data_IF_510095305545
#
_entry.id   IF_510095305545
#
_cell.length_a   1.000
_cell.length_b   1.000
_cell.length_c   1.000
_cell.angle_alpha   90.00
_cell.angle_beta   90.00
_cell.angle_gamma   90.00
#
_symmetry.space_group_name_H-M   'P 1'
#
loop_
_entity.id
_entity.type
_entity.pdbx_description
1 polymer ?
#
# COMPACT_ATOMS: atom_id res chain seq x y z
N UNK A 1 -14.51 5.04 -0.35
CA UNK A 1 -14.14 4.42 -1.71
C UNK A 1 -13.03 4.59 -2.59
N UNK A 2 -12.55 3.35 -3.24
CA UNK A 2 -11.22 3.32 -4.01
C UNK A 2 -11.55 3.25 -5.64
N UNK A 3 -10.63 3.44 -6.52
CA UNK A 3 -10.78 3.93 -7.77
C UNK A 3 -9.51 3.13 -8.30
N UNK A 4 -9.31 2.35 -8.81
CA UNK A 4 -8.02 1.74 -9.71
C UNK A 4 -8.55 2.07 -11.27
N UNK A 5 -7.23 2.55 -11.52
CA UNK A 5 -6.54 3.41 -12.82
C UNK A 5 -4.97 3.33 -13.16
N UNK A 6 -5.07 3.51 -14.69
CA UNK A 6 -3.83 3.60 -15.30
C UNK A 6 -3.87 5.17 -15.19
N UNK A 7 -3.88 5.57 -14.64
CA UNK A 7 -4.07 7.58 -14.84
C UNK A 7 -4.34 8.45 -15.69
N UNK A 8 -4.34 8.03 -17.01
CA UNK A 8 -4.62 8.13 -18.34
C UNK A 8 -5.41 9.36 -18.12
N UNK A 9 -6.47 9.00 -17.76
CA UNK A 9 -7.67 10.13 -17.46
C UNK A 9 -7.46 11.08 -16.62
N UNK A 10 -6.90 10.99 -15.52
CA UNK A 10 -6.19 12.22 -14.67
C UNK A 10 -5.04 13.03 -15.10
N UNK A 11 -4.16 12.55 -15.62
CA UNK A 11 -3.43 13.00 -17.02
C UNK A 11 -3.75 14.04 -17.46
N UNK A 12 -4.91 14.02 -18.17
CA UNK A 12 -5.13 14.56 -19.23
C UNK A 12 -6.58 15.26 -19.11
N UNK A 13 -7.16 15.39 -17.94
CA UNK A 13 -8.82 15.79 -17.62
C UNK A 13 -8.57 16.34 -16.07
N UNK A 14 -7.54 17.62 -15.62
CA UNK A 14 -7.49 18.33 -14.41
C UNK A 14 -9.02 18.13 -13.66
N UNK A 15 -10.32 18.57 -14.44
CA UNK A 15 -11.52 18.98 -13.99
C UNK A 15 -12.10 17.85 -13.45
N UNK A 16 -11.66 16.43 -14.12
CA UNK A 16 -12.41 15.43 -13.74
C UNK A 16 -11.25 14.86 -11.94
N UNK A 17 -10.11 15.02 -12.01
CA UNK A 17 -9.03 15.24 -11.18
C UNK A 17 -9.91 15.89 -9.71
N UNK A 18 -10.52 17.29 -10.32
CA UNK A 18 -11.03 17.88 -8.68
C UNK A 18 -12.31 17.65 -8.60
N UNK A 19 -13.10 16.97 -9.90
CA UNK A 19 -14.51 16.35 -9.50
C UNK A 19 -13.95 15.02 -7.88
N UNK A 20 -12.78 14.15 -8.39
CA UNK A 20 -12.48 13.02 -7.84
C UNK A 20 -11.79 13.71 -6.54
N UNK A 21 -11.54 15.32 -6.38
CA UNK A 21 -10.87 15.43 -4.96
C UNK A 21 -12.55 15.55 -4.19
N UNK A 22 -13.21 15.89 -4.51
CA UNK A 22 -14.63 16.47 -4.40
C UNK A 22 -15.36 15.20 -3.14
N UNK A 23 -14.97 14.19 -3.46
CA UNK A 23 -15.18 12.89 -2.82
C UNK A 23 -14.17 12.90 -0.96
N UNK A 24 -13.39 13.13 -1.39
CA UNK A 24 -12.35 13.37 -0.05
C UNK A 24 -13.07 13.97 1.49
N UNK A 25 -12.75 13.27 2.40
CA UNK A 25 -11.56 12.16 2.66
C UNK A 25 -11.79 10.81 2.57
N UNK A 26 -13.08 10.21 2.02
CA UNK A 26 -13.29 9.24 1.87
C UNK A 26 -13.45 8.15 0.65
N UNK A 27 -12.22 8.94 -0.22
CA UNK A 27 -11.93 8.60 -1.64
C UNK A 27 -10.40 8.02 -1.94
N UNK A 28 -10.13 7.27 -2.15
CA UNK A 28 -8.43 6.79 -2.84
C UNK A 28 -8.02 6.36 -3.83
N UNK A 29 -7.41 7.01 -4.82
CA UNK A 29 -6.66 6.86 -5.93
C UNK A 29 -5.65 5.50 -5.38
N UNK A 30 -6.00 4.30 -6.42
CA UNK A 30 -4.94 3.27 -6.73
C UNK A 30 -4.44 3.31 -7.77
N UNK A 31 -3.10 3.94 -8.17
CA UNK A 31 -2.12 4.40 -9.26
C UNK A 31 -1.43 3.18 -9.87
N UNK A 32 -1.84 2.31 -11.26
CA UNK A 32 -1.08 1.54 -11.58
C UNK A 32 0.39 1.95 -12.01
N UNK A 33 1.39 1.83 -11.37
CA UNK A 33 2.72 2.70 -11.51
C UNK A 33 3.82 1.69 -12.14
N UNK A 34 4.18 0.74 -11.45
CA UNK A 34 5.15 -0.19 -11.93
C UNK A 34 6.47 -0.15 -12.11
N UNK A 35 6.72 0.49 -13.15
CA UNK A 35 8.67 0.66 -13.38
C UNK A 35 8.67 2.51 -13.99
N UNK A 36 10.12 2.79 -13.39
CA UNK A 36 10.16 4.25 -14.24
C UNK A 36 10.89 3.57 -15.72
N UNK A 37 11.09 2.49 -16.17
CA UNK A 37 11.46 2.19 -17.44
C UNK A 37 10.67 1.72 -18.34
N UNK A 38 10.85 2.50 -19.43
CA UNK A 38 9.93 2.09 -20.71
C UNK A 38 9.73 0.68 -20.83
N UNK A 39 10.98 0.46 -20.99
CA UNK A 39 10.90 -1.29 -21.84
C UNK A 39 10.47 -1.88 -20.53
N UNK A 40 10.14 -2.19 -19.37
CA UNK A 40 9.13 -2.72 -18.60
C UNK A 40 8.30 -2.31 -18.70
N UNK A 41 7.83 -0.82 -19.06
CA UNK A 41 6.54 -1.07 -18.47
C UNK A 41 5.45 -1.33 -20.47
N UNK A 42 6.17 -0.96 -21.23
CA UNK A 42 6.64 -2.01 -23.26
C UNK A 42 5.82 -3.76 -22.60
N UNK A 43 6.80 -4.37 -21.81
CA UNK A 43 6.72 -5.27 -21.68
C UNK A 43 5.67 -5.92 -20.58
N UNK A 44 5.09 -4.99 -19.41
CA UNK A 44 4.23 -5.67 -18.37
C UNK A 44 3.07 -4.93 -18.89
N UNK A 45 2.72 -3.82 -19.87
CA UNK A 45 1.55 -2.89 -19.92
C UNK A 45 1.42 -2.69 -21.41
N UNK A 46 1.87 -3.13 -23.15
CA UNK A 46 1.89 -2.82 -23.89
C UNK A 46 2.05 -1.70 -24.37
N UNK A 47 2.25 -0.51 -23.48
CA UNK A 47 2.37 0.68 -23.99
C UNK A 47 3.43 1.31 -22.93
N UNK A 48 3.93 2.57 -23.37
CA UNK A 48 5.01 3.39 -22.49
C UNK A 48 4.08 4.68 -22.18
N UNK A 49 3.91 4.28 -20.74
CA UNK A 49 2.92 5.71 -19.78
C UNK A 49 3.56 6.19 -18.94
N UNK A 50 5.02 6.37 -18.98
CA UNK A 50 5.70 7.16 -18.07
C UNK A 50 5.21 8.99 -17.97
N UNK A 51 5.20 9.28 -19.02
CA UNK A 51 5.25 10.74 -18.83
C UNK A 51 3.36 10.78 -18.62
N UNK A 52 2.86 9.33 -18.79
CA UNK A 52 1.03 9.92 -18.49
C UNK A 52 1.50 10.03 -16.83
N UNK A 53 2.26 8.70 -16.34
CA UNK A 53 2.25 9.02 -14.98
C UNK A 53 2.64 9.44 -14.41
N UNK A 54 3.77 10.82 -14.49
CA UNK A 54 4.64 11.88 -13.67
C UNK A 54 3.02 13.33 -13.83
N UNK A 55 2.85 13.09 -15.01
CA UNK A 55 1.36 13.90 -15.09
C UNK A 55 0.30 13.69 -14.01
N UNK A 56 -0.05 12.39 -14.09
CA UNK A 56 -0.99 11.94 -13.16
C UNK A 56 -0.86 12.52 -11.86
N UNK A 57 0.48 11.91 -11.21
CA UNK A 57 1.19 12.12 -9.98
C UNK A 57 1.49 13.69 -9.78
N UNK A 58 1.77 14.87 -10.72
CA UNK A 58 1.72 16.47 -10.71
C UNK A 58 0.22 16.57 -10.76
N UNK A 59 -1.12 16.12 -11.40
CA UNK A 59 -1.99 16.72 -10.80
C UNK A 59 -3.03 16.26 -9.86
N UNK A 60 -2.74 15.26 -9.15
CA UNK A 60 -3.32 14.39 -8.05
C UNK A 60 -2.65 15.29 -6.65
N UNK A 61 -1.43 15.77 -6.87
CA UNK A 61 -0.44 16.65 -5.96
C UNK A 61 -0.94 17.93 -6.07
N UNK A 62 -1.39 18.21 -6.88
CA UNK A 62 -2.33 19.83 -7.23
C UNK A 62 -3.72 19.30 -5.98
N UNK A 63 -4.23 18.81 -6.10
CA UNK A 63 -5.54 18.34 -4.93
C UNK A 63 -5.42 17.70 -3.71
N UNK A 64 -3.56 17.03 -3.91
CA UNK A 64 -3.55 16.20 -2.58
C UNK A 64 -4.54 15.05 -2.73
N UNK A 65 -4.99 14.37 -3.44
CA UNK A 65 -5.88 13.46 -3.22
C UNK A 65 -5.10 11.76 -3.00
N UNK A 66 -5.56 11.52 -2.07
CA UNK A 66 -5.06 10.33 -1.34
C UNK A 66 -4.61 9.11 -2.08
N UNK A 67 -3.54 8.85 -2.42
CA UNK A 67 -3.52 8.06 -4.10
C UNK A 67 -2.46 7.00 -3.05
N UNK A 68 -2.54 5.43 -3.92
CA UNK A 68 -1.47 4.46 -3.36
C UNK A 68 -1.08 3.82 -4.93
N UNK A 69 0.73 3.90 -4.98
CA UNK A 69 1.26 3.40 -6.31
C UNK A 69 1.07 1.72 -5.97
N UNK A 70 0.54 1.11 -7.35
CA UNK A 70 0.41 0.10 -7.42
C UNK A 70 1.62 -0.36 -8.29
N UNK A 71 2.27 -1.61 -7.68
CA UNK A 71 3.52 -1.89 -8.51
C UNK A 71 3.57 -3.24 -8.72
N UNK A 72 3.38 -3.67 -9.87
CA UNK A 72 3.15 -5.54 -10.62
C UNK A 72 5.07 -5.64 -10.34
N UNK A 73 5.24 -6.78 -9.42
CA UNK A 73 6.90 -6.62 -9.38
C UNK A 73 6.87 -8.25 -10.52
N UNK A 74 7.75 -8.55 -11.08
CA UNK A 74 8.22 -9.41 -11.45
C UNK A 74 10.22 -9.60 -11.85
N UNK A 75 10.13 -10.75 -11.01
CA UNK A 75 12.19 -10.88 -10.94
C UNK A 75 12.56 -11.19 -12.46
N UNK A 76 13.57 -10.20 -12.43
CA UNK A 76 14.34 -10.15 -13.87
C UNK A 76 13.83 -8.72 -14.28
N UNK A 77 12.64 -8.21 -13.95
CA UNK A 77 12.28 -6.93 -14.55
C UNK A 77 12.46 -5.78 -13.82
N UNK A 78 11.80 -5.66 -12.63
CA UNK A 78 11.76 -4.26 -12.01
C UNK A 78 11.85 -4.36 -10.62
N UNK A 79 12.04 -5.54 -10.08
CA UNK A 79 12.09 -5.65 -8.56
C UNK A 79 13.64 -4.79 -8.37
N UNK A 80 14.43 -4.61 -9.00
CA UNK A 80 15.52 -3.35 -8.78
C UNK A 80 15.43 -1.90 -8.43
N UNK A 81 14.09 -1.76 -9.00
CA UNK A 81 13.81 -0.18 -8.84
C UNK A 81 12.71 -0.45 -7.54
N UNK A 82 12.56 -1.05 -6.45
CA UNK A 82 11.83 -0.93 -5.49
C UNK A 82 11.91 -0.05 -4.45
N UNK A 83 13.60 0.51 -4.59
CA UNK A 83 13.88 1.54 -3.58
C UNK A 83 13.55 2.68 -4.34
N UNK A 84 13.45 3.06 -5.46
CA UNK A 84 13.52 4.49 -6.21
C UNK A 84 12.08 4.30 -6.53
N UNK A 85 11.28 3.50 -6.63
CA UNK A 85 10.22 3.90 -6.55
C UNK A 85 9.47 4.43 -5.14
N UNK A 86 9.99 3.74 -4.05
CA UNK A 86 9.95 4.04 -2.21
C UNK A 86 10.21 5.87 -2.24
N UNK A 87 11.32 6.07 -2.61
CA UNK A 87 11.79 7.10 -2.77
C UNK A 87 11.36 8.13 -3.38
N UNK A 88 10.53 7.79 -4.89
CA UNK A 88 9.69 9.04 -5.44
C UNK A 88 8.32 8.85 -4.81
N UNK A 89 7.96 7.81 -4.05
CA UNK A 89 6.81 8.01 -3.19
C UNK A 89 6.39 8.48 -2.11
N UNK A 90 7.51 8.44 -1.29
CA UNK A 90 7.76 8.98 0.05
C UNK A 90 7.82 10.79 -0.42
N UNK A 91 8.09 10.92 -1.72
CA UNK A 91 8.71 12.86 -1.99
C UNK A 91 7.52 13.27 -2.43
N UNK A 92 6.44 12.48 -2.62
CA UNK A 92 5.14 12.96 -3.02
C UNK A 92 3.84 13.43 -2.37
N UNK A 93 3.25 14.39 -2.34
CA UNK A 93 2.63 15.01 -1.39
C UNK A 93 1.44 14.23 -1.03
N UNK A 94 0.58 14.29 -2.51
CA UNK A 94 -0.21 12.81 -2.65
C UNK A 94 -0.71 11.54 -2.22
N UNK A 95 0.72 10.60 -1.92
CA UNK A 95 0.97 9.21 -1.96
C UNK A 95 0.98 9.25 -0.77
N UNK A 96 0.04 8.27 -0.46
CA UNK A 96 0.03 7.27 0.83
C UNK A 96 0.42 6.48 1.03
N UNK A 97 0.88 5.36 0.04
CA UNK A 97 1.47 3.85 -0.23
C UNK A 97 2.04 4.01 -1.40
N UNK A 98 2.46 2.49 -1.39
CA UNK A 98 2.59 1.80 -1.93
C UNK A 98 2.48 0.25 -1.99
N UNK A 99 1.78 -0.34 -2.73
CA UNK A 99 1.47 -1.83 -3.20
C UNK A 99 2.28 -2.91 -4.23
N UNK A 100 3.35 -3.36 -3.59
CA UNK A 100 3.90 -4.34 -4.30
C UNK A 100 3.18 -5.65 -4.34
N UNK A 101 2.77 -5.99 -5.82
CA UNK A 101 2.01 -7.32 -5.93
C UNK A 101 3.22 -8.13 -6.83
N UNK A 102 3.58 -9.11 -6.44
CA UNK A 102 4.24 -10.03 -6.87
C UNK A 102 3.32 -10.87 -8.35
N UNK A 103 3.97 -10.72 -9.30
CA UNK A 103 3.37 -11.58 -10.53
C UNK A 103 3.24 -13.09 -10.17
N UNK A 104 1.25 -13.40 -10.72
CA UNK A 104 1.20 -14.79 -10.35
C UNK A 104 0.68 -15.05 -12.11
N UNK A 105 0.19 -16.67 -11.85
CA UNK A 105 0.15 -17.37 -12.74
C UNK A 105 -1.28 -17.50 -12.78
N UNK A 106 -2.15 -16.63 -13.23
CA UNK A 106 -3.35 -16.06 -13.50
C UNK A 106 -3.82 -14.82 -14.35
N UNK A 107 -4.55 -15.75 -15.72
CA UNK A 107 -5.00 -15.00 -16.37
C UNK A 107 -4.55 -15.07 -17.90
N UNK A 108 -4.25 -13.94 -18.52
CA UNK A 108 -3.67 -14.44 -19.73
C UNK A 108 -2.01 -14.21 -19.63
N UNK A 109 -1.05 -15.02 -18.91
CA UNK A 109 0.10 -14.84 -19.03
C UNK A 109 1.16 -16.15 -18.91
N UNK A 110 0.99 -16.10 -20.48
CA UNK A 110 1.63 -17.60 -21.23
C UNK A 110 2.67 -17.68 -21.47
N UNK A 111 3.85 -16.36 -21.38
CA UNK A 111 5.31 -15.84 -21.95
C UNK A 111 5.61 -16.20 -20.39
N UNK A 112 4.59 -16.57 -19.09
CA UNK A 112 5.32 -16.25 -17.59
C UNK A 112 5.76 -17.62 -16.88
N UNK A 113 7.32 -17.82 -16.94
CA UNK A 113 8.05 -18.79 -16.40
C UNK A 113 8.08 -18.63 -14.66
N UNK A 114 7.55 -19.42 -14.22
CA UNK A 114 7.21 -19.78 -12.45
C UNK A 114 8.62 -19.67 -12.06
N UNK A 115 9.67 -20.55 -12.42
CA UNK A 115 10.76 -20.95 -11.95
C UNK A 115 11.60 -20.02 -11.97
N UNK A 116 11.60 -19.16 -12.64
CA UNK A 116 12.83 -18.15 -13.49
C UNK A 116 12.30 -16.20 -12.90
N UNK A 117 10.95 -16.35 -12.83
CA UNK A 117 10.01 -14.90 -12.75
C UNK A 117 9.41 -14.83 -11.89
N UNK A 118 8.82 -15.45 -11.11
CA UNK A 118 8.09 -15.32 -10.24
C UNK A 118 8.95 -15.14 -8.64
N UNK A 119 8.54 -13.60 -8.29
CA UNK A 119 9.32 -13.15 -6.78
C UNK A 119 8.43 -13.19 -5.78
N UNK A 120 8.93 -13.99 -4.71
CA UNK A 120 8.25 -14.43 -3.30
C UNK A 120 7.91 -12.96 -2.66
N UNK A 121 7.14 -12.92 -1.73
CA UNK A 121 6.98 -12.20 -0.74
C UNK A 121 8.03 -11.82 0.17
N UNK A 122 8.78 -13.23 0.78
CA UNK A 122 9.88 -12.81 1.66
C UNK A 122 11.58 -12.37 0.35
N UNK A 123 11.13 -12.62 -0.99
CA UNK A 123 12.12 -11.99 -1.69
C UNK A 123 11.78 -10.27 -2.09
N UNK A 124 10.57 -9.77 -1.87
CA UNK A 124 10.13 -8.65 -2.19
C UNK A 124 11.07 -8.02 -0.46
N UNK A 125 10.49 -8.91 0.70
CA UNK A 125 10.62 -7.97 1.93
C UNK A 125 12.40 -7.73 1.45
N UNK A 126 13.18 -8.62 1.38
CA UNK A 126 14.62 -8.59 1.47
C UNK A 126 15.37 -7.32 0.36
N UNK A 127 14.45 -7.68 -0.57
CA UNK A 127 14.47 -6.30 -1.82
C UNK A 127 13.96 -4.58 -0.95
N UNK A 128 13.24 -4.40 -0.38
CA UNK A 128 13.19 -3.40 0.79
C UNK A 128 14.23 -2.80 1.62
N UNK A 129 14.72 -3.96 1.81
CA UNK A 129 15.49 -3.48 2.87
C UNK A 129 16.73 -3.61 2.59
N UNK A 130 16.96 -3.94 1.28
CA UNK A 130 18.62 -3.80 0.82
C UNK A 130 19.02 -2.44 -0.18
N UNK A 131 17.51 -1.75 -0.83
CA UNK A 131 17.09 -1.10 -1.22
C UNK A 131 16.70 0.71 -0.39
N UNK A 132 16.43 0.24 0.68
CA UNK A 132 15.32 1.53 1.29
C UNK A 132 16.67 1.45 2.72
N UNK A 133 17.03 2.68 3.24
CA UNK A 133 17.45 3.28 4.32
C UNK A 133 16.49 3.32 5.32
N UNK A 134 15.43 3.65 5.03
CA UNK A 134 14.20 3.68 5.90
C UNK A 134 13.74 2.62 6.52
N UNK A 135 13.81 1.57 6.24
CA UNK A 135 12.81 0.73 6.64
C UNK A 135 13.75 -0.60 7.02
N UNK A 136 13.85 -1.18 8.56
CA UNK A 136 13.86 -1.66 8.96
C UNK A 136 13.69 -3.51 8.69
N UNK A 137 14.15 -4.69 9.35
CA UNK A 137 13.70 -6.05 9.32
C UNK A 137 11.98 -5.84 10.21
N UNK A 138 12.32 -5.09 11.39
CA UNK A 138 11.16 -5.00 12.22
C UNK A 138 9.49 -4.25 11.84
N UNK A 139 9.95 -3.49 10.87
CA UNK A 139 9.56 -2.62 10.29
C UNK A 139 8.35 -3.20 9.63
N UNK A 140 8.36 -4.47 9.11
CA UNK A 140 7.98 -5.43 7.85
C UNK A 140 7.20 -6.59 8.42
N UNK A 141 5.95 -6.02 9.04
CA UNK A 141 5.23 -6.99 9.57
C UNK A 141 5.02 -8.11 8.67
N UNK A 142 4.71 -9.39 8.37
CA UNK A 142 3.59 -10.34 8.05
C UNK A 142 2.41 -10.04 8.74
N UNK A 143 1.18 -10.65 8.04
CA UNK A 143 0.09 -10.36 8.56
C UNK A 143 -0.43 -11.91 9.39
N UNK A 144 -0.32 -12.01 10.34
CA UNK A 144 -0.45 -13.16 11.15
C UNK A 144 -1.45 -14.17 10.62
N UNK A 145 -2.95 -13.65 9.79
CA UNK A 145 -3.68 -14.63 8.98
C UNK A 145 -3.25 -14.96 8.03
N UNK A 146 -2.12 -14.56 7.37
CA UNK A 146 -1.49 -15.50 6.31
C UNK A 146 -0.49 -14.54 5.81
N UNK A 147 0.42 -14.93 6.47
CA UNK A 147 2.21 -14.37 6.29
C UNK A 147 2.86 -14.43 5.24
N UNK A 148 2.56 -15.42 4.51
CA UNK A 148 2.70 -16.01 3.14
C UNK A 148 2.14 -14.46 2.16
N UNK A 149 1.20 -14.43 2.29
CA UNK A 149 0.03 -13.53 1.21
C UNK A 149 0.23 -12.32 1.65
N UNK A 150 0.28 -11.86 3.01
CA UNK A 150 0.57 -10.38 3.25
C UNK A 150 1.74 -10.08 3.88
N UNK A 151 2.17 -9.07 4.08
CA UNK A 151 3.06 -8.14 4.51
C UNK A 151 3.05 -6.41 4.61
N UNK A 152 3.06 -6.00 6.02
CA UNK A 152 2.45 -4.75 5.98
C UNK A 152 3.79 -3.77 6.93
N UNK A 153 4.11 -2.33 6.58
CA UNK A 153 5.00 -1.34 7.12
C UNK A 153 3.89 -0.47 6.91
N UNK A 154 4.66 0.43 7.71
CA UNK A 154 3.79 2.05 8.23
C UNK A 154 4.98 3.06 8.62
N UNK A 155 4.46 4.02 8.51
CA UNK A 155 5.78 4.84 8.59
C UNK A 155 4.70 6.57 8.45
N UNK A 156 5.65 7.59 8.96
CA UNK A 156 4.56 8.91 8.88
C UNK A 156 5.68 9.93 8.34
N UNK A 157 5.16 10.45 7.60
CA UNK A 157 6.03 11.77 7.15
C UNK A 157 5.94 13.23 8.01
N UNK A 158 7.13 13.15 8.99
CA UNK A 158 7.38 14.02 9.83
C UNK A 158 7.53 15.07 9.03
N UNK A 159 7.05 16.63 9.25
CA UNK A 159 7.24 17.97 8.90
C UNK A 159 8.66 17.96 9.92
N UNK A 160 9.70 18.63 9.46
CA UNK A 160 10.56 19.11 10.10
C UNK A 160 10.91 20.37 9.08
N UNK A 161 11.88 21.66 10.14
CA UNK A 161 12.63 22.53 9.69
C UNK A 161 13.43 22.22 8.39
N UNK A 162 13.56 21.36 7.86
CA UNK A 162 14.55 21.33 7.01
C UNK A 162 13.90 20.30 5.95
N UNK A 163 12.29 20.16 5.67
CA UNK A 163 11.57 19.05 5.19
C UNK A 163 11.13 17.62 6.03
N UNK A 164 10.84 16.83 4.86
CA UNK A 164 9.75 15.69 5.61
C UNK A 164 11.04 14.53 5.79
N UNK A 165 10.82 14.26 7.54
CA UNK A 165 11.57 13.10 7.89
C UNK A 165 10.87 11.89 8.31
N UNK A 166 10.68 10.43 7.55
CA UNK A 166 10.08 9.06 7.39
C UNK A 166 10.39 8.42 8.38
N UNK A 167 9.35 8.42 9.36
CA UNK A 167 9.52 7.65 10.49
C UNK A 167 8.48 6.60 10.52
N UNK A 168 9.34 5.35 10.59
CA UNK A 168 8.31 3.98 10.66
C UNK A 168 7.63 3.88 12.06
N UNK A 169 6.28 3.47 11.84
CA UNK A 169 5.67 3.54 13.23
C UNK A 169 6.06 2.40 14.18
N UNK A 170 6.87 1.77 14.12
CA UNK A 170 7.57 0.74 14.81
C UNK A 170 8.86 1.69 16.21
N UNK A 171 9.07 2.48 15.90
CA UNK A 171 9.99 3.87 16.57
C UNK A 171 8.83 3.96 18.08
N UNK A 172 7.52 4.16 17.91
CA UNK A 172 6.97 4.30 18.55
C UNK A 172 5.50 3.16 18.94
N UNK A 173 5.52 2.61 18.38
CA UNK A 173 4.87 1.41 18.57
C UNK A 173 4.84 -0.08 18.52
N UNK A 174 5.39 -1.17 19.38
CA UNK A 174 5.52 -2.69 19.00
C UNK A 174 4.77 -3.40 17.93
N UNK A 175 5.85 -3.85 17.46
CA UNK A 175 5.31 -5.02 16.06
C UNK A 175 4.21 -6.13 17.28
N UNK A 176 4.19 -6.28 18.08
CA UNK A 176 3.72 -6.50 18.80
C UNK A 176 1.86 -6.17 19.18
N UNK A 177 1.91 -4.77 19.52
CA UNK A 177 0.88 -3.97 19.54
C UNK A 177 0.34 -4.01 18.55
N UNK A 178 1.58 -3.12 17.09
CA UNK A 178 0.57 -3.40 15.83
C UNK A 178 0.07 -4.97 15.11
N UNK A 179 0.62 -6.40 15.81
CA UNK A 179 0.14 -7.42 15.64
C UNK A 179 -1.31 -7.92 16.67
N UNK A 180 -1.04 -7.41 17.54
CA UNK A 180 -2.21 -7.54 18.45
C UNK A 180 -3.56 -6.78 18.19
N UNK A 181 -3.55 -5.87 17.37
CA UNK A 181 -4.40 -4.96 16.79
C UNK A 181 -5.01 -5.80 15.48
N UNK A 182 -3.86 -6.55 14.93
CA UNK A 182 -4.17 -6.71 13.77
C UNK A 182 -4.95 -8.21 13.84
N UNK A 183 -4.61 -9.05 15.17
CA UNK A 183 -5.42 -10.26 15.76
C UNK A 183 -6.39 -10.09 15.67
N UNK A 184 -7.20 -9.15 16.31
CA UNK A 184 -8.27 -8.49 16.24
C UNK A 184 -9.59 -8.49 14.88
N UNK A 185 -8.44 -8.92 13.75
CA UNK A 185 -10.01 -8.89 12.36
C UNK A 185 -9.51 -10.22 12.17
N UNK A 186 -9.84 -10.93 12.29
CA UNK A 186 -10.61 -12.37 12.42
C UNK A 186 -12.01 -12.20 13.51
N UNK A 187 -12.02 -11.49 14.20
CA UNK A 187 -13.29 -11.24 15.46
C UNK A 187 -13.73 -9.96 15.07
N UNK A 188 -13.58 -9.25 13.99
CA UNK A 188 -14.52 -8.25 13.34
C UNK A 188 -15.60 -8.84 12.60
N UNK A 189 -15.70 -9.64 11.78
CA UNK A 189 -17.16 -10.50 11.52
C UNK A 189 -18.26 -10.34 12.33
N UNK A 190 -17.89 -10.36 13.37
CA UNK A 190 -18.77 -10.62 14.63
C UNK A 190 -18.83 -8.92 15.15
N UNK A 191 -18.39 -8.33 15.50
CA UNK A 191 -18.36 -7.06 15.75
C UNK A 191 -18.28 -5.32 14.95
N UNK A 192 -19.52 -5.18 14.78
CA UNK A 192 -19.61 -3.87 13.77
C UNK A 192 -19.02 -2.80 13.90
N UNK A 193 -18.67 -2.47 15.25
CA UNK A 193 -17.83 -1.27 15.46
C UNK A 193 -16.03 -2.08 15.63
N UNK A 194 -16.18 -2.51 16.02
CA UNK A 194 -14.50 -2.93 15.44
C UNK A 194 -14.26 -2.83 13.72
N UNK A 195 -15.21 -3.86 13.05
CA UNK A 195 -14.99 -3.94 11.80
C UNK A 195 -14.88 -2.49 10.95
N UNK A 196 -16.00 -1.52 11.24
CA UNK A 196 -15.82 0.13 11.22
C UNK A 196 -14.74 0.75 11.56
N UNK A 197 -13.98 0.12 12.51
CA UNK A 197 -12.29 1.03 13.02
C UNK A 197 -11.32 0.40 12.26
N UNK A 198 -11.79 -1.10 11.82
CA UNK A 198 -10.18 -1.44 10.68
C UNK A 198 -10.26 -1.37 9.37
N UNK A 199 -11.38 -0.76 8.88
CA UNK A 199 -11.88 -0.46 7.46
C UNK A 199 -10.88 0.81 7.39
N UNK A 200 -11.03 1.86 8.78
CA UNK A 200 -11.07 3.26 8.80
C UNK A 200 -8.85 3.20 8.84
N UNK A 201 -8.53 2.18 9.33
CA UNK A 201 -6.98 1.90 9.93
C UNK A 201 -6.32 1.22 8.71
N UNK A 202 -7.12 0.20 7.32
CA UNK A 202 -6.99 -0.40 6.00
C UNK A 202 -7.21 0.49 5.20
N UNK A 203 -7.71 1.96 5.70
CA UNK A 203 -8.13 3.00 4.62
C UNK A 203 -7.26 4.02 4.64
N UNK A 204 -6.81 4.48 3.79
CA UNK A 204 -5.84 5.87 3.42
C UNK A 204 -6.68 6.80 3.32
N UNK A 205 -8.16 6.85 3.29
CA UNK A 205 -8.89 7.81 3.43
C UNK A 205 -9.29 8.43 4.37
N UNK A 206 -9.63 7.78 5.13
CA UNK A 206 -10.65 8.44 6.72
C UNK A 206 -9.77 9.65 7.13
N UNK A 207 -10.49 10.58 7.49
CA UNK A 207 -10.26 11.84 8.47
C UNK A 207 -10.74 10.98 9.65
N UNK A 208 -9.72 10.65 11.06
CA UNK A 208 -10.26 10.16 11.98
C UNK A 208 -10.51 11.36 12.81
N UNK A 209 -11.42 11.99 12.92
CA UNK A 209 -12.03 12.63 13.94
C UNK A 209 -11.73 11.81 15.55
N UNK A 210 -11.02 12.42 16.37
CA UNK A 210 -10.32 11.72 17.52
C UNK A 210 -11.82 11.21 17.86
N UNK A 211 -12.11 10.39 17.76
CA UNK A 211 -13.75 9.87 18.70
C UNK A 211 -12.85 8.84 19.98
N UNK A 212 -13.63 8.68 20.58
CA UNK A 212 -12.79 8.42 22.53
C UNK A 212 -12.52 6.24 21.87
N UNK A 213 -11.64 6.15 21.19
CA UNK A 213 -11.47 4.82 20.76
C UNK A 213 -9.87 4.58 21.22
N UNK A 214 -9.36 3.45 21.18
CA UNK A 214 -8.05 2.71 21.41
C UNK A 214 -6.77 3.29 20.16
N UNK A 215 -7.69 3.35 19.04
CA UNK A 215 -6.64 3.79 18.24
C UNK A 215 -6.58 5.26 18.03
N UNK A 216 -8.07 6.00 18.07
CA UNK A 216 -7.71 7.63 18.49
C UNK A 216 -6.76 7.81 19.46
N UNK A 217 -7.03 6.89 20.34
CA UNK A 217 -5.68 6.99 21.53
C UNK A 217 -4.28 7.22 20.50
N UNK A 218 -4.00 5.92 19.52
CA UNK A 218 -2.63 5.72 19.24
C UNK A 218 -2.35 6.78 17.86
N UNK A 219 -3.21 7.12 17.73
CA UNK A 219 -2.99 8.42 17.08
C UNK A 219 -2.85 9.43 17.60
N UNK A 220 -3.37 9.91 19.04
CA UNK A 220 -3.21 11.19 18.93
C UNK A 220 -2.08 11.30 19.89
N UNK A 221 -1.64 9.88 20.39
CA UNK A 221 -0.28 9.76 21.26
C UNK A 221 0.84 10.39 20.47
N UNK A 222 0.78 9.96 19.27
CA UNK A 222 2.01 10.32 18.17
C UNK A 222 2.21 11.80 17.41
N UNK A 223 0.84 12.70 18.42
CA UNK A 223 1.03 14.07 18.15
C UNK A 223 2.14 14.60 19.71
N UNK A 224 1.51 13.99 20.35
CA UNK A 224 2.08 14.19 21.80
C UNK A 224 3.47 13.75 22.07
N UNK A 225 3.91 13.32 21.36
CA UNK A 225 5.85 12.33 21.04
C UNK A 225 6.58 14.02 20.39
N UNK A 226 5.78 14.92 19.45
CA UNK A 226 6.81 15.96 19.10
C UNK A 226 5.94 17.20 19.17
N UNK A 227 4.48 17.51 19.56
CA UNK A 227 4.48 18.83 19.78
C UNK A 227 3.33 18.88 18.15
N UNK A 228 3.49 18.28 17.44
CA UNK A 228 2.89 18.30 15.84
C UNK A 228 1.39 18.21 16.11
N UNK A 229 0.59 18.95 14.35
CA UNK A 229 -0.68 18.44 14.59
C UNK A 229 -0.47 17.07 13.29
N UNK A 230 -0.32 16.33 13.63
CA UNK A 230 -0.09 15.06 12.76
C UNK A 230 -1.83 14.67 12.71
N UNK A 231 -2.06 14.18 11.32
CA UNK A 231 -3.17 13.42 10.25
C UNK A 231 -2.85 12.63 9.33
N UNK A 232 -4.11 12.05 9.54
CA UNK A 232 -4.12 10.87 8.19
C UNK A 232 -2.72 11.08 6.69
N UNK A 233 -3.26 12.51 6.98
CA UNK A 233 -2.48 12.69 5.20
C UNK A 233 -0.75 12.76 5.99
N UNK A 234 0.11 12.26 7.02
CA UNK A 234 0.94 12.16 6.95
C UNK A 234 1.34 10.54 7.13
N UNK A 235 0.25 9.88 7.44
CA UNK A 235 0.73 8.25 7.21
C UNK A 235 1.07 7.80 6.07
N UNK A 236 2.15 6.72 5.97
CA UNK A 236 2.42 5.98 4.51
C UNK A 236 2.84 4.71 4.61
N UNK A 237 2.36 3.77 3.80
CA UNK A 237 2.10 2.56 3.76
C UNK A 237 2.88 1.66 3.39
N UNK A 238 3.39 0.73 2.98
CA UNK A 238 4.15 0.17 2.33
C UNK A 238 2.97 -1.79 2.28
N UNK A 239 2.70 -2.08 1.45
CA UNK A 239 1.76 -3.53 1.42
C UNK A 239 2.79 -4.35 0.38
N UNK A 240 3.28 -5.89 0.64
CA UNK A 240 3.06 -6.62 -0.12
C UNK A 240 2.24 -7.19 0.45
N UNK A 241 1.51 -7.62 -0.90
CA UNK A 241 0.33 -8.71 -1.57
C UNK A 241 0.47 -9.73 -2.15
N UNK A 242 0.61 -10.76 -1.83
CA UNK A 242 1.30 -11.59 -2.82
C UNK A 242 0.06 -12.63 -2.90
N UNK A 243 -1.09 -12.29 -4.38
CA UNK A 243 -2.46 -12.93 -5.16
C UNK A 243 -2.02 -14.66 -4.87
N UNK A 244 -2.16 -15.59 -3.73
CA UNK A 244 -2.67 -17.02 -4.05
C UNK A 244 -2.76 -17.21 -5.25
N UNK A 245 -2.24 -17.97 -6.37
CA UNK A 245 -1.91 -18.78 -7.49
C UNK A 245 -2.85 -20.32 -7.52
N UNK A 246 -3.20 -20.87 -8.51
CA UNK A 246 -3.55 -22.29 -8.11
C UNK A 246 -2.21 -23.51 -8.03
N UNK A 247 -1.27 -23.18 -7.60
CA UNK A 247 0.03 -23.22 -7.39
C UNK A 247 0.51 -23.26 -5.69
N UNK A 248 -0.24 -21.88 -5.47
CA UNK A 248 0.20 -22.10 -3.97
C UNK A 248 -0.85 -22.58 -3.14
N UNK A 249 -1.92 -22.98 -3.64
CA UNK A 249 -3.07 -23.89 -2.73
C UNK A 249 -2.93 -25.10 -2.40
N UNK A 250 -3.21 -25.39 -1.22
CA UNK A 250 -2.82 -26.41 -0.35
C UNK A 250 -4.10 -26.86 0.11
N UNK A 251 -4.07 -27.70 1.12
CA UNK A 251 -5.00 -28.16 1.84
C UNK A 251 -5.96 -27.15 2.63
N UNK A 252 -4.58 -26.78 3.72
CA UNK A 252 -5.06 -25.51 4.68
C UNK A 252 -5.94 -24.38 4.23
N UNK A 253 -5.60 -23.91 2.76
CA UNK A 253 -6.13 -22.53 1.95
C UNK A 253 -7.34 -22.92 1.92
N UNK A 254 -8.12 -23.89 1.86
CA UNK A 254 -9.73 -24.16 1.44
C UNK A 254 -9.87 -24.32 2.63
N UNK A 255 -9.35 -23.74 3.86
CA UNK A 255 -10.39 -23.37 5.15
C UNK A 255 -11.47 -22.82 5.00
N UNK A 256 -12.72 -22.46 5.67
CA UNK A 256 -13.89 -21.50 5.19
C UNK A 256 -13.13 -19.86 5.59
N UNK A 257 -12.18 -20.01 6.70
CA UNK A 257 -11.27 -18.66 7.13
C UNK A 257 -10.37 -18.63 6.41
N UNK A 258 -10.15 -18.46 5.41
CA UNK A 258 -8.78 -18.52 4.48
C UNK A 258 -9.95 -18.08 3.20
N UNK A 259 -10.64 -18.73 2.68
CA UNK A 259 -11.62 -18.70 1.69
C UNK A 259 -12.08 -17.56 2.07
N UNK A 260 -12.47 -16.74 3.13
CA UNK A 260 -13.39 -15.53 3.15
C UNK A 260 -12.53 -14.23 3.04
N UNK A 261 -10.90 -14.61 3.67
CA UNK A 261 -9.86 -13.43 3.61
C UNK A 261 -9.42 -13.39 2.13
N UNK A 262 -9.39 -14.49 0.97
CA UNK A 262 -9.68 -14.25 -0.66
C UNK A 262 -10.66 -13.80 -1.24
N UNK A 263 -12.11 -13.84 -0.79
CA UNK A 263 -13.13 -13.06 -1.09
C UNK A 263 -12.97 -11.73 -0.71
N UNK A 264 -12.73 -11.35 0.53
CA UNK A 264 -12.99 -9.91 0.88
C UNK A 264 -12.22 -9.07 0.01
N UNK A 265 -10.72 -9.46 -0.63
CA UNK A 265 -9.90 -8.89 -1.56
C UNK A 265 -10.50 -8.52 -2.90
N UNK A 266 -10.95 -9.91 -3.61
CA UNK A 266 -12.04 -9.69 -4.67
C UNK A 266 -13.05 -8.79 -4.82
N UNK A 267 -13.90 -8.42 -3.96
CA UNK A 267 -14.95 -7.77 -3.61
C UNK A 267 -15.05 -5.68 -3.14
N UNK A 268 -13.84 -5.74 -3.41
CA UNK A 268 -13.77 -4.19 -3.22
C UNK A 268 -13.19 -3.43 -4.53
#
# INVERSE_FOLDING_TARGET
LMLNTNGIRIAKDVDFVEKLASYMPDFEIYLQFDSFRKDVLMDLRGEDVTDVRKKAIENLNKFNLSTTLVVVLQKGKNEDEIGEILDFALKQKCVRGVTFQPTQVAGRNEDFDVATQKITLTEVRRKILEQSPVFTAEDLIPVPCNPDALCMAYALKMPTENGEEIVPMTRYISPEEILNNARSTIVYEHDEQIKEHMLKLFSTGTSVDCAEDEFGDLMCCLPRVKGENLSYTNLFRIIIMNFMDCYDFDDGSFSPDVYRIICCTYKS
#
